data_IF_744912702943
#
_entry.id   IF_744912702943
#
_cell.length_a   1.000
_cell.length_b   1.000
_cell.length_c   1.000
_cell.angle_alpha   90.00
_cell.angle_beta   90.00
_cell.angle_gamma   90.00
#
_symmetry.space_group_name_H-M   'P 1'
#
loop_
_entity.id
_entity.type
_entity.pdbx_description
1 polymer ?
#
# COMPACT_ATOMS: atom_id res chain seq x y z
N UNK A 1 1.55 5.32 35.98
CA UNK A 1 1.21 6.11 35.64
C UNK A 1 1.94 6.86 34.78
N UNK A 2 2.09 7.35 33.37
CA UNK A 2 3.40 7.47 32.64
C UNK A 2 3.80 8.82 32.68
N UNK A 3 5.33 8.70 32.96
CA UNK A 3 5.84 10.22 33.22
C UNK A 3 5.46 11.24 32.08
N UNK A 4 5.55 12.24 32.26
CA UNK A 4 5.31 13.69 31.18
C UNK A 4 6.57 13.19 30.16
N UNK A 5 7.35 12.81 30.13
CA UNK A 5 8.40 13.01 29.02
C UNK A 5 8.21 11.47 28.34
N UNK A 6 7.52 10.63 28.73
CA UNK A 6 7.40 9.23 27.49
C UNK A 6 5.79 9.92 27.21
N UNK A 7 4.71 10.97 27.76
CA UNK A 7 3.92 11.34 26.87
C UNK A 7 3.94 12.22 25.85
N UNK A 8 5.38 13.49 25.63
CA UNK A 8 6.11 13.34 24.53
C UNK A 8 6.29 12.84 23.57
N UNK A 9 7.10 11.79 24.34
CA UNK A 9 7.82 10.80 23.19
C UNK A 9 6.51 9.96 22.27
N UNK A 10 5.48 10.00 22.99
CA UNK A 10 4.66 8.79 22.38
C UNK A 10 3.66 9.90 21.19
N UNK A 11 3.28 11.45 21.98
CA UNK A 11 3.20 12.25 20.31
C UNK A 11 4.00 12.62 19.74
N UNK A 12 5.51 12.86 19.85
CA UNK A 12 6.56 12.73 19.05
C UNK A 12 6.28 11.61 17.68
N UNK A 13 6.06 10.02 18.02
CA UNK A 13 5.84 8.81 16.91
C UNK A 13 4.50 8.75 16.38
N UNK A 14 3.39 9.37 17.29
CA UNK A 14 2.24 9.30 16.74
C UNK A 14 2.40 10.27 15.02
N UNK A 15 3.28 11.70 15.95
CA UNK A 15 3.20 12.75 14.50
C UNK A 15 3.72 12.31 13.48
N UNK A 16 5.09 11.30 13.66
CA UNK A 16 6.09 10.73 13.29
C UNK A 16 5.07 9.70 11.90
N UNK A 17 4.36 8.74 12.48
CA UNK A 17 3.23 8.22 11.58
C UNK A 17 2.30 8.73 11.04
N UNK A 18 1.82 9.88 11.79
CA UNK A 18 0.93 10.84 10.86
C UNK A 18 1.83 11.29 9.57
N UNK A 19 2.53 12.00 9.82
CA UNK A 19 3.92 12.46 8.70
C UNK A 19 3.99 11.31 7.71
N UNK A 20 4.71 9.73 8.13
CA UNK A 20 4.78 9.26 7.27
C UNK A 20 3.78 8.90 6.09
N UNK A 21 2.36 8.58 6.83
CA UNK A 21 1.06 8.19 6.10
C UNK A 21 0.28 9.07 5.09
N UNK A 22 0.72 10.54 5.90
CA UNK A 22 0.22 11.49 4.83
C UNK A 22 1.55 11.79 3.48
N UNK A 23 2.41 11.41 3.69
CA UNK A 23 3.51 11.43 2.48
C UNK A 23 3.18 10.11 1.45
N UNK A 24 2.99 8.94 2.09
CA UNK A 24 2.34 7.73 1.40
C UNK A 24 1.29 8.04 0.70
N UNK A 25 0.43 8.56 1.35
CA UNK A 25 -1.14 8.71 0.46
C UNK A 25 -1.16 9.75 -0.61
N UNK A 26 -0.22 11.01 -0.23
CA UNK A 26 -0.14 11.81 -1.36
C UNK A 26 1.08 11.28 -2.87
N UNK A 27 2.57 10.01 -2.11
CA UNK A 27 2.97 9.72 -3.56
C UNK A 27 1.88 9.18 -4.02
N UNK A 28 0.99 8.35 -3.28
CA UNK A 28 -0.09 7.12 -4.27
C UNK A 28 -1.21 8.36 -5.30
N UNK A 29 -1.12 9.23 -4.76
CA UNK A 29 -2.03 10.07 -5.53
C UNK A 29 -1.49 10.56 -6.90
N UNK A 30 -0.19 11.03 -6.42
CA UNK A 30 0.87 11.71 -7.42
C UNK A 30 1.00 10.84 -8.97
N UNK A 31 1.03 9.48 -8.12
CA UNK A 31 0.69 7.89 -9.61
C UNK A 31 -0.29 7.53 -10.07
N UNK A 32 -1.00 8.54 -9.43
CA UNK A 32 -2.86 8.17 -10.20
C UNK A 32 -3.34 6.89 -9.59
N UNK A 33 -2.93 6.19 -8.37
CA UNK A 33 -2.56 4.27 -7.84
C UNK A 33 -3.96 4.54 -7.03
N UNK A 34 -3.83 5.47 -6.18
CA UNK A 34 -5.12 5.73 -5.06
C UNK A 34 -6.09 5.32 -5.63
N UNK A 35 -6.99 5.59 -6.89
CA UNK A 35 -8.40 5.10 -7.50
C UNK A 35 -8.29 3.67 -7.90
N UNK A 36 -7.33 2.87 -7.59
CA UNK A 36 -6.96 1.94 -8.19
C UNK A 36 -7.04 0.60 -6.85
N UNK A 37 -6.32 1.43 -5.91
CA UNK A 37 -5.92 0.72 -4.77
C UNK A 37 -6.92 0.33 -4.12
N UNK A 38 -7.62 -0.91 -3.98
CA UNK A 38 -8.90 -1.02 -2.60
C UNK A 38 -8.02 -1.69 -1.43
N UNK A 39 -8.47 -1.71 -0.04
CA UNK A 39 -8.24 -2.05 0.76
C UNK A 39 -8.11 -3.34 0.75
N UNK A 40 -8.50 -4.26 -0.47
CA UNK A 40 -8.42 -6.07 -0.55
C UNK A 40 -7.05 -6.11 -1.10
N UNK A 41 -6.34 -5.28 -2.48
CA UNK A 41 -5.18 -5.50 -2.70
C UNK A 41 -4.57 -5.00 -1.81
N UNK A 42 -4.28 -3.65 -1.02
CA UNK A 42 -3.08 -3.39 -0.15
C UNK A 42 -2.93 -4.98 0.55
N UNK A 43 -3.92 -4.94 1.38
CA UNK A 43 -3.89 -6.08 2.19
C UNK A 43 -2.67 -7.41 1.10
N UNK A 44 -3.62 -8.11 0.20
CA UNK A 44 -3.18 -8.84 -0.41
C UNK A 44 -1.85 -9.03 -1.59
N UNK A 45 -1.08 -7.37 -1.33
CA UNK A 45 0.28 -7.01 -1.83
C UNK A 45 1.30 -6.96 -1.13
N UNK A 46 0.90 -6.25 0.74
CA UNK A 46 1.38 -6.88 1.52
C UNK A 46 2.04 -7.52 2.13
N UNK A 47 0.70 -9.22 2.70
CA UNK A 47 0.95 -10.61 2.37
C UNK A 47 2.14 -11.24 1.72
N UNK A 48 1.79 -10.86 0.30
CA UNK A 48 3.15 -10.86 -0.91
C UNK A 48 3.96 -10.04 -0.52
N UNK A 49 4.32 -9.67 -0.03
CA UNK A 49 5.54 -8.66 0.20
C UNK A 49 5.81 -7.94 -1.25
N UNK A 50 4.87 -7.38 -1.93
CA UNK A 50 4.76 -6.81 -3.25
C UNK A 50 4.79 -5.15 -2.46
N UNK A 51 5.70 -4.51 -3.26
CA UNK A 51 5.83 -3.29 -2.76
C UNK A 51 4.94 -1.97 -3.71
N UNK A 52 4.17 -1.30 -2.99
CA UNK A 52 2.56 -0.52 -3.38
C UNK A 52 3.23 0.74 -4.33
N UNK A 53 4.16 1.24 -3.89
CA UNK A 53 5.24 2.23 -4.46
C UNK A 53 5.56 1.74 -5.52
N UNK A 54 5.96 0.33 -6.17
CA UNK A 54 6.64 0.31 -7.66
C UNK A 54 4.81 -0.23 -8.78
N UNK A 55 3.99 0.14 -8.38
CA UNK A 55 2.92 0.56 -9.21
C UNK A 55 2.46 1.37 -9.67
N UNK A 56 2.11 1.29 -11.01
CA UNK A 56 1.66 2.53 -11.80
C UNK A 56 0.60 2.36 -13.06
N UNK A 57 -0.23 3.46 -13.40
CA UNK A 57 -1.18 3.41 -14.00
C UNK A 57 -0.81 4.21 -15.14
N UNK A 58 -0.88 3.02 -16.58
CA UNK A 58 -0.62 3.83 -17.73
C UNK A 58 -2.09 3.41 -18.74
N UNK A 59 -2.26 4.65 -19.64
CA UNK A 59 -3.49 4.38 -19.99
C UNK A 59 -4.42 3.63 -19.64
N UNK A 60 -5.39 3.92 -18.11
CA UNK A 60 -6.13 3.19 -17.77
C UNK A 60 -5.37 1.89 -17.09
N UNK A 61 -4.40 1.39 -16.84
CA UNK A 61 -4.13 0.07 -16.26
C UNK A 61 -3.23 0.33 -15.41
N UNK A 62 -3.83 -0.75 -14.52
CA UNK A 62 -2.92 -0.49 -12.89
C UNK A 62 -2.17 -1.68 -13.15
N UNK A 63 -0.70 -1.52 -13.42
CA UNK A 63 0.80 -2.56 -13.16
C UNK A 63 1.57 -2.23 -11.85
N UNK A 64 2.71 -3.07 -12.09
CA UNK A 64 3.96 -3.09 -11.66
C UNK A 64 4.25 -2.22 -12.38
N UNK A 65 5.40 -1.25 -12.70
CA UNK A 65 6.50 -1.04 -13.69
C UNK A 65 7.44 -1.69 -14.47
N UNK A 66 7.59 -3.10 -14.05
CA UNK A 66 8.04 -4.07 -14.44
C UNK A 66 7.33 -5.02 -14.94
N UNK A 67 5.99 -5.69 -14.91
CA UNK A 67 5.04 -6.60 -15.26
C UNK A 67 3.99 -5.65 -15.99
N UNK A 68 3.69 -6.55 -17.26
CA UNK A 68 2.73 -6.03 -18.13
C UNK A 68 1.06 -5.77 -17.10
N UNK A 69 0.22 -5.34 -17.26
CA UNK A 69 -0.88 -5.35 -16.67
C UNK A 69 -1.85 -6.37 -16.73
N UNK A 70 -2.04 -7.55 -17.87
CA UNK A 70 -1.95 -8.67 -17.96
C UNK A 70 -1.45 -9.75 -16.94
N UNK A 71 -0.41 -9.48 -17.00
CA UNK A 71 0.05 -10.52 -15.72
C UNK A 71 -0.16 -10.20 -14.50
N UNK A 72 -0.09 -8.75 -14.14
CA UNK A 72 -0.54 -8.25 -12.91
C UNK A 72 -2.30 -8.50 -12.58
N UNK A 73 -2.78 -8.82 -13.51
CA UNK A 73 -4.09 -8.66 -13.18
C UNK A 73 -4.23 -10.87 -12.55
N UNK A 74 -3.75 -11.51 -13.48
CA UNK A 74 -3.40 -12.97 -13.24
C UNK A 74 -2.54 -13.21 -12.00
N UNK A 75 -1.76 -12.35 -11.43
CA UNK A 75 -0.87 -12.53 -10.42
C UNK A 75 -2.16 -12.22 -8.91
N UNK A 76 -2.64 -11.14 -9.21
CA UNK A 76 -4.03 -10.97 -8.44
C UNK A 76 -5.06 -11.66 -7.98
N UNK A 77 -5.47 -12.35 -9.51
CA UNK A 77 -6.25 -13.41 -9.48
C UNK A 77 -5.79 -14.68 -8.57
N UNK A 78 -4.53 -15.38 -8.87
CA UNK A 78 -3.92 -16.31 -8.47
C UNK A 78 -3.94 -16.12 -6.65
N UNK A 79 -3.25 -15.18 -6.66
CA UNK A 79 -3.08 -14.64 -5.06
C UNK A 79 -4.72 -14.38 -4.42
N UNK A 80 -5.60 -14.22 -4.75
CA UNK A 80 -6.90 -14.13 -4.64
C UNK A 80 -7.36 -15.27 -3.81
N UNK A 81 -6.98 -16.54 -5.09
CA UNK A 81 -7.61 -17.89 -4.62
C UNK A 81 -6.82 -18.68 -3.75
N UNK A 82 -5.50 -18.16 -4.03
CA UNK A 82 -4.64 -18.85 -2.39
C UNK A 82 -5.07 -18.40 -0.81
N UNK A 83 -5.83 -17.06 -1.06
CA UNK A 83 -6.31 -17.20 0.33
C UNK A 83 -7.79 -17.59 0.37
N UNK A 84 -8.50 -18.48 -0.23
CA UNK A 84 -9.69 -19.04 0.20
C UNK A 84 -8.99 -21.23 0.25
N UNK A 85 -8.04 -21.27 0.32
CA UNK A 85 -7.40 -22.39 1.05
C UNK A 85 -6.54 -22.72 2.33
N UNK A 86 -6.72 -21.26 3.71
CA UNK A 86 -6.52 -21.16 4.37
C UNK A 86 -7.57 -21.08 5.40
#
# INVERSE_FOLDING_TARGET
MFSQKTIKYIKLIILFIFLFLSISIFILYLHNVLFYVNLRIIILLLSNKINIFALCVDDTKFHPKFISSGDFLILIEELSNVDDFL
#
